data_IF_573232411862
#
_entry.id   IF_573232411862
#
_cell.length_a   1.000
_cell.length_b   1.000
_cell.length_c   1.000
_cell.angle_alpha   90.00
_cell.angle_beta   90.00
_cell.angle_gamma   90.00
#
_symmetry.space_group_name_H-M   'P 1'
#
loop_
_entity.id
_entity.type
_entity.pdbx_description
1 polymer ?
#
# COMPACT_ATOMS: atom_id res chain seq x y z
N UNK A 1 -5.64 10.61 4.76
CA UNK A 1 -4.26 10.67 5.06
C UNK A 1 -3.62 11.26 3.36
N UNK A 2 -3.35 10.93 2.55
CA UNK A 2 -3.25 11.23 0.69
C UNK A 2 -4.46 12.00 0.81
N UNK A 3 -5.59 12.18 0.82
CA UNK A 3 -6.16 12.86 0.46
C UNK A 3 -6.45 14.39 0.92
N UNK A 4 -6.00 14.74 2.11
CA UNK A 4 -5.91 15.96 2.87
C UNK A 4 -4.61 16.71 2.73
N UNK A 5 -3.42 16.22 2.29
CA UNK A 5 -2.37 16.57 2.12
C UNK A 5 -2.03 16.42 0.21
N UNK A 6 -2.98 16.00 -0.37
CA UNK A 6 -2.70 15.98 -1.98
C UNK A 6 -2.65 17.71 -2.21
N UNK A 7 -3.52 18.64 -1.64
CA UNK A 7 -3.40 19.78 -2.41
C UNK A 7 -1.82 20.44 -1.90
N UNK A 8 -1.49 20.12 -0.95
CA UNK A 8 0.11 20.66 -0.64
C UNK A 8 1.06 20.14 -1.56
N UNK A 9 1.18 18.82 -1.78
CA UNK A 9 1.89 17.87 -2.45
C UNK A 9 1.56 18.49 -3.83
N UNK A 10 0.25 18.81 -4.40
CA UNK A 10 -0.09 19.54 -5.89
C UNK A 10 0.45 20.80 -5.91
N UNK A 11 1.08 21.42 -4.58
CA UNK A 11 1.59 22.67 -4.80
C UNK A 11 3.19 22.81 -4.66
N UNK A 12 3.58 21.89 -4.45
CA UNK A 12 5.22 21.64 -4.36
C UNK A 12 5.18 21.39 -5.48
N UNK A 13 6.92 21.72 -5.79
CA UNK A 13 7.77 21.68 -7.19
C UNK A 13 7.46 19.92 -7.81
N UNK A 14 7.73 19.29 -6.98
CA UNK A 14 8.18 17.78 -6.82
C UNK A 14 7.53 16.75 -5.86
N UNK A 15 6.24 17.25 -6.21
CA UNK A 15 5.12 16.60 -5.26
C UNK A 15 5.22 14.67 -5.74
N UNK A 16 5.50 14.17 -4.10
CA UNK A 16 4.98 12.56 -4.57
C UNK A 16 4.72 12.13 -3.30
N UNK A 17 4.29 10.52 -3.25
CA UNK A 17 4.15 9.85 -2.48
C UNK A 17 4.70 8.07 -2.63
N UNK A 18 5.29 8.33 -1.63
CA UNK A 18 5.92 6.58 -1.02
C UNK A 18 5.29 6.10 -0.09
N UNK A 19 5.03 4.82 -0.46
CA UNK A 19 4.01 3.62 0.21
C UNK A 19 4.65 2.41 0.41
N UNK A 20 5.15 2.44 1.96
CA UNK A 20 6.20 1.47 2.16
C UNK A 20 5.87 0.00 2.35
N UNK A 21 5.69 -0.84 1.48
CA UNK A 21 5.09 -1.99 1.62
C UNK A 21 6.11 -3.22 1.96
N UNK A 22 5.87 -4.47 1.73
CA UNK A 22 6.79 -5.50 2.90
C UNK A 22 6.68 -6.90 1.08
N UNK A 23 7.71 -7.53 0.77
CA UNK A 23 7.40 -8.95 0.21
C UNK A 23 6.37 -9.65 0.60
N UNK A 24 6.40 -9.65 2.01
CA UNK A 24 5.33 -10.38 2.13
C UNK A 24 3.46 -10.21 1.55
N UNK A 25 3.58 -9.15 0.85
CA UNK A 25 2.46 -9.10 -0.33
C UNK A 25 2.27 -10.05 -1.34
N UNK A 26 3.61 -10.66 -1.77
CA UNK A 26 3.18 -11.96 -2.65
C UNK A 26 2.48 -13.09 -1.57
N UNK A 27 2.59 -13.18 -0.90
CA UNK A 27 2.05 -14.45 0.26
C UNK A 27 0.07 -14.28 0.20
N UNK A 28 0.04 -13.04 -0.17
CA UNK A 28 -1.50 -12.79 -0.20
C UNK A 28 -2.13 -13.38 -1.47
N UNK A 29 -2.83 -13.99 -0.87
CA UNK A 29 -3.81 -14.97 -2.40
C UNK A 29 -4.88 -14.57 -2.65
N UNK A 30 -5.60 -13.60 -2.15
CA UNK A 30 -6.83 -12.97 -1.97
C UNK A 30 -6.70 -11.49 -1.18
N UNK A 31 -8.04 -11.18 -1.73
CA UNK A 31 -8.06 -9.00 -0.82
C UNK A 31 -9.26 -9.24 0.27
N UNK A 32 -8.66 -9.48 1.12
CA UNK A 32 -9.91 -9.29 2.33
C UNK A 32 -10.87 -8.78 2.14
N UNK A 33 -12.08 -9.11 2.38
CA UNK A 33 -13.05 -8.16 2.23
C UNK A 33 -13.25 -6.88 3.40
N UNK A 34 -14.09 -5.70 3.04
CA UNK A 34 -14.34 -4.47 4.38
C UNK A 34 -14.75 -5.51 5.94
N UNK A 35 -15.46 -6.43 5.52
CA UNK A 35 -15.92 -7.03 6.86
C UNK A 35 -15.15 -7.70 7.34
N UNK A 36 -14.50 -8.48 7.13
CA UNK A 36 -13.33 -9.11 7.72
C UNK A 36 -12.21 -8.30 8.26
N UNK A 37 -11.75 -7.17 7.57
CA UNK A 37 -11.37 -6.26 7.87
C UNK A 37 -11.81 -5.10 9.02
N UNK A 38 -13.21 -5.08 9.28
CA UNK A 38 -13.37 -4.09 10.08
C UNK A 38 -13.84 -5.11 11.24
N UNK A 39 -13.82 -6.85 11.29
CA UNK A 39 -14.01 -7.45 12.13
C UNK A 39 -15.09 -7.71 12.72
N UNK A 40 -16.40 -7.48 10.90
CA UNK A 40 -17.74 -7.85 10.77
C UNK A 40 -18.32 -8.80 10.51
N UNK A 41 -16.90 -9.82 10.15
CA UNK A 41 -16.94 -10.96 9.53
C UNK A 41 -15.82 -12.11 10.05
N UNK A 42 -16.02 -13.44 10.55
CA UNK A 42 -14.86 -14.20 11.02
C UNK A 42 -14.04 -14.98 9.46
N UNK A 43 -12.60 -15.17 9.87
CA UNK A 43 -12.19 -15.50 8.41
C UNK A 43 -10.95 -16.37 8.95
N UNK A 44 -9.99 -17.21 8.48
CA UNK A 44 -8.87 -17.73 9.19
C UNK A 44 -8.04 -17.06 9.47
N UNK A 45 -7.69 -15.97 10.69
CA UNK A 45 -7.15 -15.00 10.73
C UNK A 45 -5.68 -15.46 11.41
N UNK A 46 -4.54 -15.37 10.57
CA UNK A 46 -3.17 -15.57 11.13
C UNK A 46 -2.88 -14.12 10.99
N UNK A 47 -1.60 -13.75 12.15
CA UNK A 47 -0.66 -12.82 11.82
C UNK A 47 0.13 -12.44 10.80
N UNK A 48 0.21 -13.14 10.24
CA UNK A 48 0.87 -13.52 8.79
C UNK A 48 -0.01 -12.83 7.54
N UNK A 49 -1.18 -13.99 8.06
CA UNK A 49 -2.10 -13.76 6.38
C UNK A 49 -2.70 -11.87 6.49
N UNK A 50 -2.75 -11.65 8.03
CA UNK A 50 -3.61 -10.18 8.15
C UNK A 50 -2.42 -9.08 7.54
N UNK A 51 -1.40 -9.54 7.72
CA UNK A 51 0.21 -8.35 7.66
C UNK A 51 0.19 -8.54 5.87
N UNK A 52 0.09 -10.05 5.56
CA UNK A 52 0.42 -10.10 3.75
C UNK A 52 -0.12 -9.40 3.13
N UNK A 53 -1.74 -9.45 3.59
CA UNK A 53 -2.86 -8.62 3.22
C UNK A 53 -2.64 -7.13 3.34
N UNK A 54 -2.31 -6.65 4.48
CA UNK A 54 -2.32 -4.94 4.87
C UNK A 54 -1.46 -4.81 3.57
N UNK A 55 -0.14 -5.43 3.52
CA UNK A 55 1.35 -5.27 2.16
C UNK A 55 0.47 -5.10 0.87
N UNK A 56 -0.05 -6.21 0.11
CA UNK A 56 -0.97 -5.92 -0.76
C UNK A 56 -1.72 -5.18 -0.79
N UNK A 57 -2.53 -4.70 0.22
CA UNK A 57 -3.39 -3.15 -0.09
C UNK A 57 -2.89 -2.15 -0.40
N UNK A 58 -1.32 -1.90 0.48
CA UNK A 58 -0.39 -0.78 -0.10
C UNK A 58 -0.03 -0.73 -1.91
N UNK A 59 0.33 -2.04 -1.80
CA UNK A 59 0.58 -2.25 -3.60
C UNK A 59 -0.94 -1.46 -4.51
N UNK A 60 -1.99 -2.45 -4.17
CA UNK A 60 -3.00 -2.32 -4.94
C UNK A 60 -3.36 -0.40 -4.59
N UNK A 61 -3.45 -0.13 -3.68
CA UNK A 61 -4.02 1.50 -3.29
C UNK A 61 -2.60 2.32 -4.24
N UNK A 62 -1.57 1.89 -4.14
CA UNK A 62 -0.14 2.65 -5.24
C UNK A 62 -0.90 2.62 -6.27
N UNK A 63 -1.22 1.42 -7.13
CA UNK A 63 -1.44 1.03 -8.47
C UNK A 63 -2.93 2.23 -8.90
N UNK A 64 -3.90 2.21 -8.08
CA UNK A 64 -5.11 2.95 -8.21
C UNK A 64 -4.73 4.28 -7.67
N UNK A 65 -4.10 4.55 -6.94
CA UNK A 65 -3.45 5.95 -6.70
C UNK A 65 -3.03 7.13 -7.89
N UNK A 66 -1.84 6.01 -8.35
CA UNK A 66 -1.14 6.96 -9.29
C UNK A 66 -1.86 6.80 -10.61
N UNK A 67 -2.60 5.14 -11.05
CA UNK A 67 -4.23 6.26 -11.99
C UNK A 67 -4.80 6.70 -12.03
N UNK A 68 -5.48 7.13 -11.00
CA UNK A 68 -6.47 8.57 -10.29
C UNK A 68 -5.73 9.33 -10.64
N UNK A 69 -4.49 9.59 -9.72
CA UNK A 69 -3.50 11.48 -10.08
C UNK A 69 -3.31 11.49 -11.52
N UNK A 70 -2.90 10.25 -12.10
CA UNK A 70 -2.68 10.58 -14.19
C UNK A 70 -4.04 11.17 -14.55
N UNK A 71 -5.38 10.58 -14.44
CA UNK A 71 -6.32 10.67 -15.11
C UNK A 71 -6.96 12.00 -14.27
N UNK A 72 -6.40 12.41 -13.44
CA UNK A 72 -7.07 14.03 -13.07
C UNK A 72 -6.08 15.27 -13.82
N UNK A 73 -4.55 14.79 -14.43
CA UNK A 73 -3.30 15.25 -14.29
C UNK A 73 -2.90 15.96 -13.17
N UNK A 74 -2.66 15.41 -12.44
CA UNK A 74 -2.03 15.83 -11.20
C UNK A 74 -0.42 15.71 -11.57
N UNK A 75 0.39 16.43 -11.12
CA UNK A 75 1.94 16.55 -11.14
C UNK A 75 2.20 15.57 -10.19
N UNK A 76 1.45 15.22 -8.91
CA UNK A 76 2.13 14.35 -8.04
C UNK A 76 1.96 12.75 -8.92
N UNK A 77 3.25 11.99 -8.65
CA UNK A 77 3.21 10.55 -8.63
C UNK A 77 3.30 9.67 -7.27
N UNK A 78 3.07 8.45 -7.27
CA UNK A 78 2.61 7.67 -6.29
C UNK A 78 3.57 6.08 -6.85
N UNK A 79 4.62 5.49 -5.75
CA UNK A 79 5.33 4.87 -5.64
C UNK A 79 5.14 3.79 -4.33
N UNK A 80 5.50 2.22 -4.55
CA UNK A 80 5.30 1.40 -3.86
C UNK A 80 7.07 1.25 -3.69
N UNK A 81 7.41 0.55 -2.66
CA UNK A 81 8.65 0.23 -1.86
C UNK A 81 8.77 -0.88 -0.99
N UNK A 82 9.28 -2.08 -0.99
CA UNK A 82 9.77 -3.10 -0.39
C UNK A 82 11.45 -2.80 0.38
N UNK A 83 11.44 -2.67 1.60
CA UNK A 83 12.73 -1.93 1.88
C UNK A 83 13.32 -3.40 2.24
N UNK A 84 12.89 -4.90 1.53
CA UNK A 84 14.01 -5.61 2.18
C UNK A 84 13.67 -6.43 3.45
N UNK A 85 14.25 -7.46 3.88
CA UNK A 85 14.31 -7.66 5.47
C UNK A 85 15.18 -7.04 6.37
N UNK A 86 14.94 -5.79 7.10
CA UNK A 86 15.94 -4.94 7.58
C UNK A 86 16.06 -5.73 8.93
N UNK A 87 17.83 -5.36 9.12
CA UNK A 87 18.29 -6.12 10.39
C UNK A 87 17.68 -4.98 11.48
N UNK A 88 17.37 -5.63 12.71
CA UNK A 88 16.93 -4.92 13.65
C UNK A 88 15.88 -4.27 14.27
N UNK A 89 14.86 -4.75 13.26
CA UNK A 89 13.59 -4.65 13.22
C UNK A 89 12.79 -5.29 14.14
N UNK A 90 11.83 -5.29 15.06
CA UNK A 90 10.74 -5.82 16.06
C UNK A 90 10.12 -6.93 15.41
N UNK A 91 10.35 -7.36 14.14
CA UNK A 91 9.37 -8.09 13.23
C UNK A 91 9.72 -9.66 13.91
N UNK A 92 9.00 -10.10 13.97
CA UNK A 92 9.11 -12.21 15.00
C UNK A 92 9.58 -11.76 16.58
N UNK A 93 9.28 -10.49 17.73
CA UNK A 93 9.33 -10.37 18.55
C UNK A 93 8.30 -11.36 19.41
N UNK A 94 7.10 -11.68 18.64
CA UNK A 94 6.46 -12.56 19.20
C UNK A 94 6.64 -14.30 18.73
N UNK A 95 7.80 -14.09 18.64
CA UNK A 95 8.48 -15.53 17.82
C UNK A 95 9.11 -16.20 18.98
N UNK A 96 9.31 -17.33 19.39
CA UNK A 96 10.24 -18.05 20.38
C UNK A 96 11.69 -17.83 20.16
N UNK A 97 12.15 -16.95 21.26
CA UNK A 97 13.42 -16.68 21.33
C UNK A 97 14.58 -17.82 21.10
N UNK A 98 14.72 -19.39 21.29
CA UNK A 98 15.35 -20.24 20.75
C UNK A 98 14.90 -20.49 19.22
N UNK A 99 13.81 -20.09 18.55
CA UNK A 99 13.70 -20.19 17.26
C UNK A 99 14.23 -19.36 16.41
N UNK A 100 14.29 -18.13 17.11
CA UNK A 100 14.93 -16.67 16.80
C UNK A 100 16.38 -17.30 16.62
N UNK A 101 16.62 -17.74 17.72
CA UNK A 101 18.63 -18.14 17.70
C UNK A 101 18.82 -19.04 16.88
N UNK A 102 18.55 -20.06 16.83
CA UNK A 102 18.55 -21.21 15.44
C UNK A 102 18.20 -20.92 13.72
N UNK A 103 17.53 -19.44 13.61
CA UNK A 103 17.30 -18.80 12.38
C UNK A 103 17.81 -17.91 12.22
N UNK A 104 18.98 -17.38 13.31
CA UNK A 104 19.57 -16.06 13.51
C UNK A 104 20.34 -16.48 11.72
N UNK A 105 21.66 -17.37 12.22
CA UNK A 105 22.23 -17.05 10.62
C UNK A 105 21.45 -16.90 9.11
N UNK A 106 20.26 -17.45 9.21
CA UNK A 106 19.49 -17.81 8.10
C UNK A 106 18.70 -16.13 7.55
N UNK A 107 18.43 -15.98 9.11
CA UNK A 107 17.89 -14.47 9.14
C UNK A 107 18.78 -13.21 8.73
N UNK A 108 20.08 -13.31 9.66
CA UNK A 108 21.14 -12.54 9.02
C UNK A 108 21.77 -12.42 7.71
N UNK A 109 21.42 -13.86 6.51
CA UNK A 109 21.55 -13.66 5.12
C UNK A 109 20.86 -13.01 4.18
N UNK A 110 19.60 -13.35 5.35
CA UNK A 110 18.50 -12.58 3.81
C UNK A 110 18.41 -11.21 4.73
N UNK A 111 18.76 -10.30 5.64
CA UNK A 111 18.77 -9.51 6.31
C UNK A 111 19.46 -8.23 5.47
N UNK A 112 19.21 -7.47 5.25
CA UNK A 112 19.46 -6.16 4.80
C UNK A 112 20.35 -5.15 6.04
N UNK A 113 20.91 -4.24 5.83
CA UNK A 113 21.20 -3.07 6.57
C UNK A 113 20.05 -2.27 6.52
N UNK A 114 20.12 -1.32 7.03
CA UNK A 114 19.76 -0.01 7.36
C UNK A 114 19.13 0.76 6.04
N UNK A 115 20.69 0.90 5.75
CA UNK A 115 20.71 1.67 4.69
C UNK A 115 20.71 0.90 3.34
N UNK A 116 20.76 -0.21 3.25
CA UNK A 116 20.12 -0.96 2.22
C UNK A 116 18.86 -0.75 2.06
N UNK A 117 18.16 -0.71 3.33
CA UNK A 117 16.66 -0.51 3.54
C UNK A 117 15.80 0.25 3.23
N UNK A 118 16.11 1.66 3.86
CA UNK A 118 16.44 2.79 3.03
C UNK A 118 16.48 3.53 1.78
N UNK A 119 18.08 2.55 0.70
CA UNK A 119 17.93 3.15 -0.47
C UNK A 119 17.06 3.21 -1.14
N UNK A 120 15.98 2.56 -1.23
CA UNK A 120 14.86 2.46 -2.25
C UNK A 120 13.76 4.27 -1.68
N UNK A 121 13.84 4.48 -0.77
CA UNK A 121 12.83 5.33 -0.13
C UNK A 121 13.69 6.84 -0.67
N UNK A 122 14.73 6.95 -0.53
CA UNK A 122 15.94 7.90 -1.01
C UNK A 122 15.49 8.44 -2.74
N UNK A 123 15.97 6.56 -2.58
CA UNK A 123 15.65 7.12 -4.50
C UNK A 123 14.33 6.97 -4.96
N UNK A 124 13.23 6.81 -4.35
CA UNK A 124 12.22 7.34 -5.25
C UNK A 124 12.10 8.69 -4.38
N UNK A 125 12.72 8.94 -3.62
CA UNK A 125 12.32 10.47 -3.32
C UNK A 125 13.15 11.59 -3.78
N UNK A 126 14.59 11.14 -4.24
CA UNK A 126 14.80 12.21 -4.95
C UNK A 126 15.69 12.05 -6.47
N UNK A 127 15.25 11.09 -6.75
CA UNK A 127 15.14 10.79 -8.45
C UNK A 127 14.25 11.39 -9.43
N UNK A 128 14.75 11.46 -10.50
CA UNK A 128 13.38 12.47 -11.65
C UNK A 128 11.85 11.64 -11.74
N UNK A 129 11.17 12.28 -11.30
CA UNK A 129 9.79 11.55 -11.61
C UNK A 129 9.93 11.19 -13.14
N UNK A 130 10.67 11.76 -13.99
CA UNK A 130 10.65 11.09 -15.64
C UNK A 130 11.20 9.72 -15.67
N UNK A 131 12.07 9.47 -14.53
CA UNK A 131 12.68 8.05 -14.62
C UNK A 131 11.98 6.69 -13.82
N UNK A 132 11.29 7.15 -12.73
CA UNK A 132 10.58 6.61 -12.45
C UNK A 132 9.22 6.51 -12.76
N UNK A 133 8.45 4.89 -12.77
CA UNK A 133 7.47 5.11 -13.17
C UNK A 133 6.46 4.57 -12.44
N UNK A 134 5.45 5.60 -12.71
CA UNK A 134 4.68 6.05 -11.91
C UNK A 134 4.00 4.41 -11.44
N UNK A 135 3.15 4.54 -10.41
CA UNK A 135 2.90 3.26 -9.59
C UNK A 135 3.36 2.09 -9.62
N UNK A 136 4.54 2.27 -9.68
CA UNK A 136 5.81 1.16 -10.08
C UNK A 136 6.42 0.93 -8.41
N UNK A 137 6.61 -0.18 -8.25
CA UNK A 137 7.08 -1.40 -6.82
C UNK A 137 8.58 -1.31 -6.91
N UNK A 138 9.44 -0.73 -6.20
CA UNK A 138 11.29 -0.71 -5.82
C UNK A 138 11.72 -1.80 -4.79
N UNK A 139 12.38 -1.88 -5.01
CA UNK A 139 13.28 -2.87 -4.27
C UNK A 139 14.71 -2.41 -4.35
N UNK A 140 15.33 -1.28 -3.25
CA UNK A 140 15.70 -0.65 -3.39
C UNK A 140 15.75 0.82 -4.92
N UNK A 141 16.90 0.49 -5.73
CA UNK A 141 16.82 0.88 -6.81
C UNK A 141 15.84 0.36 -7.79
N UNK A 142 15.68 -0.80 -7.85
CA UNK A 142 15.18 -1.78 -9.31
C UNK A 142 13.86 -2.16 -9.08
N UNK A 143 13.25 -1.27 -10.29
CA UNK A 143 11.78 -1.69 -10.63
C UNK A 143 11.51 -2.83 -10.65
N UNK A 144 10.21 -3.78 -9.64
CA UNK A 144 9.80 -4.55 -9.71
C UNK A 144 8.70 -4.95 -10.32
N UNK A 145 8.47 -6.24 -10.68
CA UNK A 145 7.09 -6.97 -11.22
C UNK A 145 6.43 -6.37 -10.14
N UNK A 146 4.46 -6.30 -10.11
CA UNK A 146 3.78 -7.38 -9.37
C UNK A 146 3.77 -8.67 -9.22
N UNK A 147 2.93 -9.31 -8.18
CA UNK A 147 2.09 -10.29 -8.67
C UNK A 147 1.17 -10.12 -9.46
N UNK A 148 -0.14 -11.21 -10.13
CA UNK A 148 -1.10 -10.92 -10.48
C UNK A 148 -2.42 -11.30 -10.03
N UNK A 149 -2.15 -10.81 -8.73
CA UNK A 149 -3.30 -10.37 -7.28
C UNK A 149 -3.06 -8.99 -7.43
N UNK A 150 -2.12 -8.38 -7.69
CA UNK A 150 -2.34 -6.76 -7.60
C UNK A 150 -2.80 -6.45 -9.05
N UNK A 151 -3.84 -7.00 -9.53
CA UNK A 151 -4.34 -6.35 -10.68
C UNK A 151 -5.73 -5.68 -10.43
N UNK A 152 -6.20 -4.58 -12.05
CA UNK A 152 -7.11 -3.72 -11.83
C UNK A 152 -8.30 -4.06 -11.27
N UNK A 153 -8.56 -5.18 -11.30
CA UNK A 153 -9.99 -5.61 -11.04
C UNK A 153 -9.57 -5.33 -8.79
N UNK A 154 -8.88 -5.87 -8.29
CA UNK A 154 -8.12 -5.63 -7.01
C UNK A 154 -8.34 -4.58 -6.81
N UNK A 155 -7.77 -3.85 -7.01
CA UNK A 155 -7.35 -2.38 -7.25
C UNK A 155 -8.59 -1.68 -6.92
N UNK A 156 -9.39 -1.66 -7.80
CA UNK A 156 -10.65 -1.02 -7.89
C UNK A 156 -11.51 -1.69 -6.53
N UNK A 157 -11.88 -2.80 -6.63
CA UNK A 157 -12.19 -3.35 -5.27
C UNK A 157 -12.06 -2.64 -4.03
N UNK A 158 -10.32 -3.12 -3.86
CA UNK A 158 -9.85 -2.17 -2.85
C UNK A 158 -10.05 -0.48 -1.95
N UNK A 159 -9.75 0.07 -3.47
CA UNK A 159 -10.13 1.74 -3.67
C UNK A 159 -11.80 1.71 -2.98
N UNK A 160 -13.12 0.63 -3.30
CA UNK A 160 -14.62 1.29 -3.12
C UNK A 160 -14.25 0.54 -1.99
N UNK A 161 -13.50 0.08 -1.02
CA UNK A 161 -13.07 -0.39 0.44
C UNK A 161 -12.68 0.60 1.28
N UNK A 162 -11.50 1.29 0.83
CA UNK A 162 -11.43 2.44 1.40
C UNK A 162 -12.51 3.46 1.43
N UNK A 163 -13.11 4.16 0.32
CA UNK A 163 -13.98 5.07 0.29
C UNK A 163 -15.11 5.10 0.97
N UNK A 164 -15.43 3.62 1.16
CA UNK A 164 -16.64 3.57 2.12
C UNK A 164 -16.37 3.40 3.86
N UNK A 165 -14.87 2.72 4.31
CA UNK A 165 -14.35 3.05 5.52
C UNK A 165 -14.15 4.49 6.09
N UNK A 166 -13.76 5.22 4.78
CA UNK A 166 -13.45 6.78 4.92
C UNK A 166 -15.23 7.43 5.45
N UNK A 167 -16.06 7.31 4.69
CA UNK A 167 -17.57 7.32 5.04
C UNK A 167 -18.08 7.21 5.85
N UNK A 168 -17.91 5.64 6.71
CA UNK A 168 -17.86 5.21 7.80
C UNK A 168 -17.13 6.16 9.20
N UNK A 169 -16.09 6.20 8.93
CA UNK A 169 -15.26 7.39 10.19
C UNK A 169 -15.82 8.59 9.65
N UNK A 170 -16.38 9.58 9.18
CA UNK A 170 -16.78 10.39 8.81
C UNK A 170 -18.33 10.76 9.30
N UNK A 171 -18.83 9.79 9.41
CA UNK A 171 -20.10 9.47 9.86
C UNK A 171 -20.24 9.33 11.17
N UNK A 172 -19.30 8.47 11.73
CA UNK A 172 -18.95 8.47 13.22
C UNK A 172 -18.15 9.90 13.44
N UNK A 173 -17.31 10.30 13.26
CA UNK A 173 -16.88 11.48 13.59
C UNK A 173 -17.45 12.87 13.94
N UNK A 174 -18.98 12.56 14.15
CA UNK A 174 -19.79 13.93 14.24
C UNK A 174 -19.34 15.05 13.52
N UNK A 175 -19.13 14.81 12.14
CA UNK A 175 -19.16 16.22 10.84
C UNK A 175 -18.05 16.97 11.35
N UNK A 176 -16.99 16.46 12.12
CA UNK A 176 -15.72 17.10 11.92
C UNK A 176 -14.63 16.83 10.46
N UNK A 177 -15.19 15.89 9.85
CA UNK A 177 -14.04 15.36 8.11
C UNK A 177 -14.23 16.96 7.65
N UNK A 178 -13.45 17.36 7.07
CA UNK A 178 -13.51 18.19 6.07
C UNK A 178 -14.33 17.95 4.95
N UNK A 179 -15.17 18.89 4.30
CA UNK A 179 -16.02 18.79 2.97
C UNK A 179 -15.41 17.50 1.64
N UNK A 180 -15.57 16.51 1.37
CA UNK A 180 -15.33 15.90 0.27
C UNK A 180 -14.34 16.76 -0.68
N UNK A 181 -13.01 17.11 -0.54
CA UNK A 181 -11.89 18.18 -1.26
C UNK A 181 -11.86 17.82 -2.74
N UNK A 182 -11.96 16.37 -2.97
CA UNK A 182 -11.37 15.43 -3.92
C UNK A 182 -12.53 14.47 -4.11
N UNK A 183 -13.09 14.78 -5.69
CA UNK A 183 -14.01 13.98 -6.24
C UNK A 183 -12.85 12.60 -7.11
N UNK A 184 -12.35 11.75 -6.94
CA UNK A 184 -11.95 10.97 -7.56
C UNK A 184 -12.25 10.18 -8.88
N UNK A 185 -11.80 10.16 -9.97
CA UNK A 185 -12.42 10.09 -11.30
C UNK A 185 -12.69 8.39 -11.08
N UNK A 186 -14.03 8.24 -11.09
CA UNK A 186 -14.79 7.26 -11.27
C UNK A 186 -14.25 6.24 -12.78
N UNK A 187 -14.33 4.59 -12.31
CA UNK A 187 -14.34 3.89 -13.52
C UNK A 187 -15.90 3.83 -13.91
N UNK A 188 -16.25 4.27 -15.20
CA UNK A 188 -17.67 4.19 -15.64
C UNK A 188 -17.50 2.22 -16.04
N UNK A 189 -18.01 1.74 -15.01
CA UNK A 189 -18.68 0.46 -15.15
C UNK A 189 -19.62 0.09 -15.37
N UNK A 190 -20.14 -0.76 -16.67
CA UNK A 190 -21.67 -0.59 -16.60
C UNK A 190 -22.06 -1.60 -15.54
N UNK A 191 -23.11 -1.15 -14.71
CA UNK A 191 -23.67 -1.76 -13.66
C UNK A 191 -23.57 -3.32 -13.91
N UNK A 192 -23.29 -4.17 -13.93
CA UNK A 192 -23.66 -5.49 -13.35
C UNK A 192 -24.28 -5.78 -12.24
N UNK A 193 -25.81 -5.79 -12.34
CA UNK A 193 -26.68 -6.36 -11.32
C UNK A 193 -25.64 -7.55 -10.65
N UNK A 194 -25.11 -7.48 -9.55
CA UNK A 194 -25.21 -8.61 -8.23
C UNK A 194 -25.93 -8.49 -7.74
N UNK A 195 -26.97 -9.56 -7.32
CA UNK A 195 -27.42 -9.81 -6.34
C UNK A 195 -27.23 -9.65 -4.62
N UNK A 196 -28.08 -9.57 -4.11
CA UNK A 196 -28.24 -9.37 -2.77
C UNK A 196 -27.40 -10.82 -2.00
#
# INVERSE_FOLDING_TARGET
MVRQLLPLLERAADGRIIIVTSGYYKQATELLTRKEVMGESMWDYTAQKAYSNSKMANCLFTKELSWRLQQRDSPVQAYAIRPGFVRGTELGRQTNWLLRTIASPLIWAVSCDLDQGISGIVHCATESQDVLAPGGLYYGKTLETYVDTVNKENQEKLWRQCERVESLVAKRSHGKMPERQFDWPSIEHPEKDVPV
#
